data_IF_360323123809
#
_entry.id   IF_360323123809
#
_cell.length_a   1.000
_cell.length_b   1.000
_cell.length_c   1.000
_cell.angle_alpha   90.00
_cell.angle_beta   90.00
_cell.angle_gamma   90.00
#
_symmetry.space_group_name_H-M   'P 1'
#
loop_
_entity.id
_entity.type
_entity.pdbx_description
1 polymer ?
#
# COMPACT_ATOMS: atom_id res chain seq x y z
N UNK A 1 45.85 22.21 -23.06
CA UNK A 1 44.62 23.47 -21.64
C UNK A 1 42.86 23.20 -22.05
N UNK A 2 42.82 22.97 -21.12
CA UNK A 2 40.80 22.85 -21.01
C UNK A 2 40.19 22.92 -21.39
N UNK A 3 39.55 20.99 -21.32
CA UNK A 3 38.20 21.07 -22.10
C UNK A 3 37.05 20.54 -20.63
N UNK A 4 36.16 21.85 -20.65
CA UNK A 4 35.16 21.99 -20.19
C UNK A 4 34.57 20.60 -19.39
N UNK A 5 34.49 20.71 -17.40
CA UNK A 5 33.64 20.33 -17.18
C UNK A 5 32.63 20.21 -17.01
N UNK A 6 31.59 19.60 -17.69
CA UNK A 6 30.12 19.16 -17.41
C UNK A 6 30.03 18.06 -17.06
N UNK A 7 30.24 17.95 -15.48
CA UNK A 7 29.96 17.00 -14.26
C UNK A 7 28.04 16.96 -14.60
N UNK A 8 27.63 15.75 -15.29
CA UNK A 8 26.43 14.88 -15.27
C UNK A 8 26.59 14.51 -14.27
N UNK A 9 25.56 15.93 -13.65
CA UNK A 9 25.22 14.93 -12.18
C UNK A 9 23.76 14.22 -12.90
N UNK A 10 24.35 12.46 -12.02
CA UNK A 10 23.44 11.46 -12.79
C UNK A 10 22.08 12.08 -11.20
N UNK A 11 20.81 12.22 -12.04
CA UNK A 11 19.53 12.94 -11.06
C UNK A 11 19.68 11.27 -10.62
N UNK A 12 20.16 11.33 -9.21
CA UNK A 12 19.20 10.08 -8.09
C UNK A 12 17.51 9.87 -8.58
N UNK A 13 17.13 9.52 -9.48
CA UNK A 13 15.44 9.86 -9.92
C UNK A 13 15.14 8.74 -9.02
N UNK A 14 14.87 9.15 -7.38
CA UNK A 14 13.94 8.34 -5.95
C UNK A 14 13.00 8.43 -6.83
N UNK A 15 12.54 6.83 -7.20
CA UNK A 15 11.46 5.85 -7.66
C UNK A 15 10.39 6.29 -6.84
N UNK A 16 10.53 6.17 -5.36
CA UNK A 16 9.86 6.25 -4.47
C UNK A 16 9.61 7.62 -3.44
N UNK A 17 9.34 8.97 -4.20
CA UNK A 17 9.28 9.63 -3.28
C UNK A 17 8.25 9.97 -1.89
N UNK A 18 8.34 10.20 -0.86
CA UNK A 18 7.45 10.51 -0.13
C UNK A 18 6.44 12.07 -0.05
N UNK A 19 4.97 11.85 -0.22
CA UNK A 19 4.20 12.38 -0.61
C UNK A 19 3.99 13.55 0.48
N UNK A 20 3.74 14.99 1.39
CA UNK A 20 4.00 15.53 2.43
C UNK A 20 2.67 15.19 3.29
N UNK A 21 1.41 14.73 2.25
CA UNK A 21 0.30 14.23 2.86
C UNK A 21 0.09 12.83 2.86
N UNK A 22 1.26 11.90 2.93
CA UNK A 22 0.98 10.84 3.56
C UNK A 22 0.80 10.22 4.88
N UNK A 23 -0.18 9.10 4.79
CA UNK A 23 0.01 8.41 5.56
C UNK A 23 0.31 7.07 5.53
N UNK A 24 1.29 6.74 6.39
CA UNK A 24 1.89 5.23 6.86
C UNK A 24 1.38 4.52 7.84
N UNK A 25 1.13 3.06 7.16
CA UNK A 25 0.71 2.05 7.88
C UNK A 25 1.62 1.09 8.24
N UNK A 26 2.07 0.73 9.08
CA UNK A 26 3.43 -0.37 8.86
C UNK A 26 2.40 -1.68 9.69
N UNK A 27 2.50 -3.01 8.92
CA UNK A 27 1.70 -3.98 9.28
C UNK A 27 2.85 -5.11 10.03
N UNK A 28 3.68 -5.07 10.62
CA UNK A 28 4.98 -5.73 11.39
C UNK A 28 4.63 -7.26 11.43
N UNK A 29 3.36 -8.07 11.63
CA UNK A 29 3.24 -9.11 11.34
C UNK A 29 2.97 -9.62 10.09
N UNK A 30 2.34 -9.12 9.23
CA UNK A 30 2.24 -9.10 7.53
C UNK A 30 3.41 -8.55 6.51
N UNK A 31 4.47 -8.25 7.55
CA UNK A 31 5.56 -7.56 7.09
C UNK A 31 4.71 -6.55 5.33
N UNK A 32 3.89 -5.78 6.13
CA UNK A 32 3.31 -4.97 4.67
C UNK A 32 3.09 -3.66 5.28
N UNK A 33 3.65 -2.40 4.45
CA UNK A 33 3.64 -1.31 4.47
C UNK A 33 2.55 -0.89 3.77
N UNK A 34 1.83 0.01 3.66
CA UNK A 34 0.33 0.61 3.30
C UNK A 34 0.67 2.01 3.63
N UNK A 35 0.35 2.74 2.37
CA UNK A 35 0.98 4.13 2.23
C UNK A 35 -0.29 4.92 1.87
N UNK A 36 -1.24 5.87 2.05
CA UNK A 36 -1.71 6.25 1.44
C UNK A 36 -1.62 7.87 1.46
N UNK A 37 -1.88 8.90 0.15
CA UNK A 37 -2.15 9.92 0.20
C UNK A 37 -3.06 10.48 -0.46
N UNK A 38 -2.95 11.69 -1.10
CA UNK A 38 -5.06 12.31 -1.73
C UNK A 38 -5.36 11.55 -2.82
N UNK A 39 -4.25 11.03 -3.38
CA UNK A 39 -4.58 10.34 -5.24
C UNK A 39 -4.93 8.74 -5.38
N UNK A 40 -3.34 8.41 -4.16
CA UNK A 40 -2.72 6.81 -5.01
C UNK A 40 -3.15 5.83 -2.52
N UNK A 41 -3.19 4.94 -3.28
CA UNK A 41 -2.74 4.03 -2.29
C UNK A 41 -2.18 3.29 -2.61
N UNK A 42 -0.69 2.93 -2.08
CA UNK A 42 0.44 2.73 -2.45
C UNK A 42 0.62 0.71 -1.53
N UNK A 43 0.37 -0.20 -1.51
CA UNK A 43 0.75 -1.38 -1.07
C UNK A 43 2.11 -1.72 -1.12
N UNK A 44 3.02 -1.88 -0.47
CA UNK A 44 4.29 -2.89 -0.70
C UNK A 44 4.22 -3.98 0.51
N UNK A 45 5.59 -5.21 0.01
CA UNK A 45 5.54 -5.95 1.44
C UNK A 45 6.73 -6.19 1.21
N UNK A 46 7.34 -6.28 2.34
CA UNK A 46 8.61 -6.58 2.63
C UNK A 46 9.30 -8.13 2.76
N UNK A 47 9.46 -8.93 1.47
CA UNK A 47 9.61 -9.96 1.30
C UNK A 47 11.50 -9.51 1.61
N UNK A 48 11.91 -10.88 2.15
CA UNK A 48 12.73 -11.03 3.50
C UNK A 48 14.26 -9.85 3.59
N UNK A 49 14.19 -9.58 4.48
CA UNK A 49 15.61 -9.71 4.98
C UNK A 49 16.75 -8.21 4.25
N UNK A 50 17.27 -7.14 5.04
CA UNK A 50 18.12 -6.43 4.42
C UNK A 50 17.94 -5.44 3.22
N UNK A 51 17.22 -4.67 3.67
CA UNK A 51 16.99 -3.33 3.21
C UNK A 51 16.27 -2.35 3.88
N UNK A 52 16.30 -2.07 5.16
CA UNK A 52 16.43 -0.95 5.46
C UNK A 52 16.59 0.62 5.45
N UNK A 53 15.79 1.10 4.67
CA UNK A 53 16.02 2.86 4.17
C UNK A 53 16.60 2.65 2.65
N UNK A 54 15.48 2.58 1.95
CA UNK A 54 14.72 3.12 0.67
C UNK A 54 15.34 2.27 -0.70
N UNK A 55 15.94 1.25 -0.82
CA UNK A 55 15.87 0.62 -1.95
C UNK A 55 15.65 -0.57 -2.59
N UNK A 56 14.19 -0.35 -3.03
CA UNK A 56 14.19 -2.55 -2.99
C UNK A 56 12.82 -2.65 -2.22
N UNK A 57 12.19 -1.89 -2.29
CA UNK A 57 10.61 -2.76 -2.02
C UNK A 57 10.05 -3.43 -3.30
N UNK A 58 10.04 -5.01 -3.21
CA UNK A 58 10.25 -6.46 -3.64
C UNK A 58 8.78 -6.32 -5.02
N UNK A 59 8.10 -4.84 -5.34
CA UNK A 59 7.02 -4.45 -5.77
C UNK A 59 6.23 -3.99 -4.75
N UNK A 60 6.42 -2.53 -5.28
CA UNK A 60 4.94 -1.34 -4.63
C UNK A 60 4.00 -1.06 -5.79
N UNK A 61 2.83 -1.55 -5.07
CA UNK A 61 1.31 -1.14 -5.83
C UNK A 61 1.24 -0.05 -5.59
N UNK A 62 1.04 1.04 -6.65
CA UNK A 62 0.25 2.26 -6.51
C UNK A 62 -0.99 2.11 -7.32
N UNK A 63 -2.10 1.76 -6.67
CA UNK A 63 -3.41 1.43 -6.88
C UNK A 63 -4.23 3.48 -6.47
N UNK A 64 -5.18 4.08 -7.93
CA UNK A 64 -5.65 4.98 -7.97
C UNK A 64 -6.88 5.09 -6.84
N UNK A 65 -6.73 6.00 -5.87
CA UNK A 65 -7.78 6.05 -4.66
C UNK A 65 -9.19 6.37 -5.92
N UNK A 66 -9.53 6.74 -7.19
CA UNK A 66 -10.54 7.06 -7.69
C UNK A 66 -10.83 5.94 -8.31
N UNK A 67 -10.08 4.99 -8.42
CA UNK A 67 -10.59 3.57 -9.41
C UNK A 67 -11.10 2.92 -8.71
N UNK A 68 -10.51 2.54 -7.09
CA UNK A 68 -11.16 1.58 -5.65
C UNK A 68 -12.94 2.21 -6.00
N UNK A 69 -12.91 0.75 -6.38
CA UNK A 69 -15.10 0.42 -6.68
C UNK A 69 -15.33 0.38 -5.37
N UNK A 70 -14.55 -0.90 -4.80
CA UNK A 70 -14.81 -1.44 -3.12
C UNK A 70 -13.89 -1.86 -2.24
N UNK A 71 -14.24 -2.35 -1.39
CA UNK A 71 -13.53 -3.03 -0.50
C UNK A 71 -13.74 -4.21 0.43
N UNK A 72 -12.87 -5.55 0.40
CA UNK A 72 -13.63 -6.26 1.69
C UNK A 72 -12.38 -6.46 2.93
N UNK A 73 -13.62 -6.20 4.01
CA UNK A 73 -12.83 -6.14 5.48
C UNK A 73 -13.36 -7.55 5.91
N UNK A 74 -12.75 -8.53 6.61
CA UNK A 74 -12.20 -9.83 7.64
C UNK A 74 -11.77 -9.78 8.47
N UNK A 75 -12.70 -9.68 9.63
CA UNK A 75 -12.11 -9.41 10.75
C UNK A 75 -11.21 -10.76 11.71
N UNK A 76 -10.12 -10.55 12.00
CA UNK A 76 -9.35 -11.58 12.78
C UNK A 76 -10.02 -12.22 13.86
N UNK A 77 -10.41 -13.56 13.83
CA UNK A 77 -11.24 -14.32 14.67
C UNK A 77 -9.88 -15.54 15.40
N UNK A 78 -9.77 -16.69 15.15
CA UNK A 78 -8.56 -17.64 15.20
C UNK A 78 -7.64 -17.66 14.36
N UNK A 79 -7.99 -16.80 13.21
CA UNK A 79 -6.75 -16.52 12.00
C UNK A 79 -6.42 -14.92 11.79
N UNK A 80 -5.86 -14.38 11.07
CA UNK A 80 -5.45 -13.42 10.89
C UNK A 80 -6.61 -12.95 10.26
N UNK A 81 -6.74 -11.40 9.52
CA UNK A 81 -8.06 -10.13 9.38
C UNK A 81 -7.50 -10.19 7.67
N UNK A 82 -8.00 -9.79 7.11
CA UNK A 82 -7.54 -9.10 5.81
C UNK A 82 -8.16 -7.89 5.50
N UNK A 83 -7.90 -6.61 4.91
CA UNK A 83 -8.56 -5.65 3.99
C UNK A 83 -8.08 -5.89 2.46
N UNK A 84 -9.26 -6.16 1.45
CA UNK A 84 -8.45 -6.61 0.31
C UNK A 84 -8.95 -5.53 -0.46
N UNK A 85 -8.19 -4.98 -1.53
CA UNK A 85 -8.80 -3.44 -2.20
C UNK A 85 -9.74 -3.76 -3.75
N UNK A 86 -10.70 -3.69 -4.39
CA UNK A 86 -11.56 -4.26 -5.21
C UNK A 86 -11.41 -3.26 -6.06
N UNK A 87 -10.95 -3.01 -7.40
CA UNK A 87 -11.13 -1.89 -8.43
C UNK A 87 -11.22 -2.41 -9.83
N UNK A 88 -11.35 -2.03 -11.17
CA UNK A 88 -11.48 -2.70 -12.27
C UNK A 88 -10.41 -3.60 -12.78
N UNK A 89 -10.22 -4.46 -12.86
CA UNK A 89 -9.08 -5.23 -13.75
C UNK A 89 -8.79 -6.14 -12.03
N UNK A 90 -8.98 -5.63 -10.66
CA UNK A 90 -8.61 -6.74 -9.71
C UNK A 90 -9.12 -8.19 -9.77
N UNK A 91 -8.02 -9.51 -9.12
CA UNK A 91 -8.64 -10.57 -9.35
C UNK A 91 -9.23 -10.41 -8.01
N UNK A 92 -11.11 -10.83 -8.21
CA UNK A 92 -11.21 -11.37 -6.30
C UNK A 92 -11.05 -12.74 -6.02
N UNK A 93 -9.93 -12.55 -5.43
CA UNK A 93 -9.73 -14.32 -4.70
C UNK A 93 -10.62 -14.95 -3.89
N UNK A 94 -11.47 -15.75 -4.49
CA UNK A 94 -12.39 -16.30 -3.98
C UNK A 94 -12.10 -17.74 -2.89
N UNK A 95 -10.90 -17.80 -2.35
CA UNK A 95 -10.67 -18.93 -1.69
C UNK A 95 -10.49 -18.56 -0.45
N UNK A 96 -10.77 -17.17 0.05
CA UNK A 96 -10.95 -17.03 1.72
C UNK A 96 -9.53 -16.16 1.85
N UNK A 97 -9.35 -16.78 3.47
CA UNK A 97 -8.02 -15.77 4.33
C UNK A 97 -6.78 -16.17 3.80
N UNK A 98 -7.03 -17.60 3.11
CA UNK A 98 -5.55 -18.07 2.75
C UNK A 98 -5.16 -18.06 1.32
N UNK A 99 -5.99 -17.61 0.43
CA UNK A 99 -5.67 -17.11 -0.90
C UNK A 99 -5.75 -15.43 -0.32
N UNK A 100 -6.26 -14.67 0.21
CA UNK A 100 -6.37 -13.38 0.68
C UNK A 100 -4.96 -13.15 1.16
N UNK A 101 -4.12 -13.56 1.54
CA UNK A 101 -3.12 -13.82 2.42
C UNK A 101 -1.63 -13.50 1.56
N UNK A 102 -1.96 -14.06 0.23
CA UNK A 102 -1.10 -14.47 -0.55
C UNK A 102 -1.17 -12.96 -1.45
N UNK A 103 -2.24 -12.56 -1.70
CA UNK A 103 -2.97 -11.85 -2.63
C UNK A 103 -1.95 -10.32 -2.80
N UNK A 104 -1.63 -9.73 -3.65
CA UNK A 104 -0.91 -8.43 -3.59
C UNK A 104 -1.94 -6.92 -3.10
N UNK A 105 -2.85 -7.18 -3.89
CA UNK A 105 -4.21 -6.05 -3.19
C UNK A 105 -4.39 -6.43 -1.83
N UNK A 106 -4.18 -7.04 -0.75
CA UNK A 106 -4.53 -7.16 0.42
C UNK A 106 -3.80 -6.90 1.67
N UNK A 107 -4.18 -6.10 2.29
CA UNK A 107 -3.26 -5.98 3.38
C UNK A 107 -4.06 -6.95 4.79
N UNK A 108 -3.25 -7.54 5.30
CA UNK A 108 -3.58 -8.52 6.36
C UNK A 108 -2.95 -8.20 7.45
N UNK A 109 -3.62 -8.09 8.17
CA UNK A 109 -3.50 -7.65 9.95
C UNK A 109 -3.85 -9.06 11.30
N UNK A 110 -3.74 -8.60 12.39
CA UNK A 110 -3.92 -9.48 13.83
C UNK A 110 -5.08 -8.08 14.49
N UNK A 111 -5.48 -8.94 15.70
CA UNK A 111 -6.21 -8.66 16.57
C UNK A 111 -5.92 -7.10 17.31
N UNK A 112 -4.44 -6.87 17.15
CA UNK A 112 -3.36 -5.84 18.13
C UNK A 112 -3.34 -5.09 16.73
N UNK A 113 -3.49 -5.04 15.32
CA UNK A 113 -2.94 -4.02 14.42
C UNK A 113 -4.89 -3.18 14.12
N UNK A 114 -5.47 -3.88 14.64
CA UNK A 114 -7.01 -3.27 14.63
C UNK A 114 -7.25 -1.96 14.74
N UNK A 115 -6.34 -1.27 15.02
CA UNK A 115 -6.68 0.10 15.13
C UNK A 115 -5.88 0.80 13.74
N UNK A 116 -5.23 0.08 13.58
CA UNK A 116 -4.34 1.00 12.12
C UNK A 116 -5.15 0.48 11.33
N UNK A 117 -6.37 -0.95 11.04
CA UNK A 117 -6.72 -1.01 10.04
C UNK A 117 -8.21 0.00 9.74
N UNK A 118 -8.72 0.37 10.97
CA UNK A 118 -9.65 1.00 11.49
C UNK A 118 -9.30 2.62 10.62
N UNK A 119 -8.39 3.33 10.67
CA UNK A 119 -7.94 3.74 10.66
C UNK A 119 -7.56 3.93 8.73
N UNK A 120 -7.30 3.44 8.21
CA UNK A 120 -7.18 2.58 7.18
C UNK A 120 -8.24 2.48 6.27
N UNK A 121 -8.95 2.11 6.68
CA UNK A 121 -10.69 2.08 6.28
C UNK A 121 -10.96 3.61 6.53
N UNK A 122 -11.20 3.98 7.21
CA UNK A 122 -11.63 5.36 7.30
C UNK A 122 -10.93 6.60 5.77
N UNK A 123 -9.83 6.24 6.43
CA UNK A 123 -9.21 7.22 4.80
C UNK A 123 -9.73 6.11 3.48
N UNK A 124 -9.98 5.07 3.55
CA UNK A 124 -10.54 4.95 1.77
C UNK A 124 -12.24 5.10 2.16
N UNK A 125 -12.45 5.09 2.81
CA UNK A 125 -13.89 5.43 2.96
C UNK A 125 -14.29 6.77 2.71
N UNK A 126 -13.29 7.48 3.17
CA UNK A 126 -13.35 9.43 2.97
C UNK A 126 -13.00 9.46 1.66
N UNK A 127 -11.50 8.80 0.79
CA UNK A 127 -11.44 9.11 -0.12
C UNK A 127 -12.64 8.50 -1.14
N UNK A 128 -13.56 7.61 -1.02
CA UNK A 128 -14.58 7.05 -2.26
C UNK A 128 -15.60 8.21 -1.82
N UNK A 129 -16.13 8.46 -0.39
CA UNK A 129 -16.86 9.29 -0.38
C UNK A 129 -16.78 10.56 -1.08
N UNK A 130 -15.92 11.49 -1.04
CA UNK A 130 -14.86 12.27 -1.93
C UNK A 130 -15.47 12.22 -3.20
N UNK A 131 -15.30 10.89 -4.24
CA UNK A 131 -15.82 10.57 -5.38
C UNK A 131 -17.00 10.59 -5.58
N UNK A 132 -18.13 10.42 -4.85
CA UNK A 132 -19.28 10.49 -4.82
C UNK A 132 -20.24 11.98 -4.45
N UNK A 133 -19.43 12.80 -4.15
CA UNK A 133 -19.83 14.01 -3.49
C UNK A 133 -19.10 15.18 -5.33
N UNK A 134 -18.48 14.70 -6.24
CA UNK A 134 -18.74 15.31 -7.36
C UNK A 134 -19.33 14.61 -8.58
#
# INVERSE_FOLDING_TARGET
MALFGGKDKEIEVELFTSEPNERVFEFKKSKTIVRIDDYFIRIARKSNMSNMLLHGLDGEKSILLSEITAYQLKEPSSTVGYLQLVYPGSSDTKGGVFDAVKDENTVTFSKDEKIAILELKNAIENALKNKVKK
#
